data_IF_404394738839
#
_entry.id   IF_404394738839
#
_cell.length_a   1.000
_cell.length_b   1.000
_cell.length_c   1.000
_cell.angle_alpha   90.00
_cell.angle_beta   90.00
_cell.angle_gamma   90.00
#
_symmetry.space_group_name_H-M   'P 1'
#
loop_
_entity.id
_entity.type
_entity.pdbx_description
1 polymer ?
#
# COMPACT_ATOMS: atom_id res chain seq x y z
N UNK A 1 2.61 -32.96 52.91
CA UNK A 1 3.43 -32.17 52.46
C UNK A 1 3.28 -32.10 51.27
N UNK A 2 2.65 -31.99 50.48
CA UNK A 2 2.28 -31.66 48.70
C UNK A 2 2.68 -30.36 48.18
N UNK A 3 3.40 -30.92 47.51
CA UNK A 3 4.25 -29.34 46.57
C UNK A 3 3.25 -29.37 45.36
N UNK A 4 2.82 -28.53 45.34
CA UNK A 4 1.93 -27.84 44.02
C UNK A 4 2.61 -26.82 43.20
N UNK A 5 3.28 -27.96 42.23
CA UNK A 5 4.12 -27.02 41.19
C UNK A 5 2.96 -25.95 40.53
N UNK A 6 3.14 -24.53 39.81
CA UNK A 6 2.96 -23.51 39.40
C UNK A 6 2.86 -23.88 37.72
N UNK A 7 2.17 -24.60 36.94
CA UNK A 7 2.24 -24.30 35.48
C UNK A 7 2.44 -22.99 34.91
N UNK A 8 3.72 -22.74 34.24
CA UNK A 8 4.32 -21.69 33.82
C UNK A 8 3.02 -21.98 32.30
N UNK A 9 1.96 -21.07 32.15
CA UNK A 9 1.65 -20.53 31.08
C UNK A 9 2.70 -19.12 30.33
N UNK A 10 2.69 -19.65 29.03
CA UNK A 10 3.66 -18.43 27.96
C UNK A 10 2.58 -17.92 27.79
N UNK A 11 2.23 -16.84 28.68
CA UNK A 11 1.34 -15.80 27.88
C UNK A 11 2.04 -15.17 26.47
N UNK A 12 1.39 -15.21 25.19
CA UNK A 12 1.96 -13.71 24.23
C UNK A 12 2.15 -12.57 24.89
N UNK A 13 3.62 -11.94 25.31
CA UNK A 13 3.06 -10.26 25.46
C UNK A 13 2.57 -9.82 24.25
N UNK A 14 1.51 -9.08 24.20
CA UNK A 14 0.57 -8.60 23.36
C UNK A 14 1.49 -6.85 23.63
N UNK A 15 2.03 -6.62 22.57
CA UNK A 15 2.66 -4.87 22.07
C UNK A 15 3.12 -4.53 21.15
N UNK A 16 3.82 -5.41 20.48
CA UNK A 16 4.44 -5.36 19.38
C UNK A 16 5.49 -4.30 20.09
N UNK A 17 6.43 -3.76 19.03
CA UNK A 17 7.89 -2.73 19.44
C UNK A 17 6.72 -1.71 20.31
N UNK A 18 6.73 -1.63 21.88
CA UNK A 18 6.28 -0.77 22.74
C UNK A 18 6.75 0.42 22.98
N UNK A 19 7.93 0.72 22.40
CA UNK A 19 8.17 2.07 22.12
C UNK A 19 9.34 2.58 21.16
N UNK A 20 8.71 4.16 20.84
CA UNK A 20 9.56 4.57 19.82
C UNK A 20 11.41 4.44 19.71
N UNK A 21 11.76 4.19 21.04
CA UNK A 21 12.91 3.87 21.13
C UNK A 21 13.43 2.58 20.53
N UNK A 22 12.20 1.50 20.27
CA UNK A 22 12.48 0.38 20.00
C UNK A 22 12.14 0.47 18.69
N UNK A 23 11.53 1.35 17.87
CA UNK A 23 10.68 1.44 16.78
C UNK A 23 12.38 2.10 15.89
N UNK A 24 12.93 3.11 16.03
CA UNK A 24 13.99 3.59 15.54
C UNK A 24 14.87 2.59 15.42
N UNK A 25 15.17 1.58 16.36
CA UNK A 25 16.38 0.56 15.83
C UNK A 25 15.84 -0.07 15.02
N UNK A 26 14.23 -0.21 14.70
CA UNK A 26 13.64 -1.80 14.46
C UNK A 26 13.35 -1.74 12.73
N UNK A 27 12.80 -0.24 12.80
CA UNK A 27 11.97 -0.08 11.51
C UNK A 27 13.05 0.38 10.93
N UNK A 28 14.14 0.68 10.84
CA UNK A 28 15.18 0.38 9.73
C UNK A 28 15.34 -0.87 9.19
N UNK A 29 15.78 -1.71 9.93
CA UNK A 29 16.11 -3.47 9.92
C UNK A 29 15.27 -3.77 8.90
N UNK A 30 13.90 -3.93 9.30
CA UNK A 30 12.45 -4.43 8.42
C UNK A 30 12.26 -3.62 7.74
N UNK A 31 12.65 -2.47 7.02
CA UNK A 31 12.90 -1.96 5.85
C UNK A 31 13.79 -2.29 4.97
N UNK A 32 15.02 -3.07 5.69
CA UNK A 32 15.90 -3.19 4.99
C UNK A 32 17.42 -2.82 4.78
N UNK A 33 17.49 -1.47 5.85
CA UNK A 33 18.40 -0.78 5.49
C UNK A 33 19.21 -1.12 7.30
N UNK A 34 20.65 -0.51 7.37
CA UNK A 34 21.36 -0.21 8.41
C UNK A 34 21.57 1.67 8.80
N UNK A 35 20.98 1.27 10.53
CA UNK A 35 20.60 3.04 10.81
C UNK A 35 21.92 3.54 11.07
N UNK A 36 23.17 2.92 11.57
CA UNK A 36 24.68 3.12 11.42
C UNK A 36 25.80 3.31 10.46
N UNK A 37 25.02 2.85 9.08
CA UNK A 37 25.96 2.47 8.20
C UNK A 37 25.64 3.99 7.06
N UNK A 38 24.40 4.56 7.55
CA UNK A 38 23.85 5.74 6.84
C UNK A 38 24.90 6.90 7.40
N UNK A 39 26.25 6.82 7.11
CA UNK A 39 26.88 8.16 7.46
C UNK A 39 26.90 8.38 5.81
N UNK A 40 26.93 9.57 5.66
CA UNK A 40 26.70 10.50 4.59
C UNK A 40 27.89 10.63 3.71
N UNK A 41 27.52 9.65 2.48
CA UNK A 41 28.36 9.44 1.49
C UNK A 41 28.81 10.57 0.99
N UNK A 42 29.42 10.50 -0.05
CA UNK A 42 29.86 11.88 -1.07
C UNK A 42 28.74 12.31 -1.59
N UNK A 43 27.76 11.65 -2.18
CA UNK A 43 26.25 11.81 -3.34
C UNK A 43 25.44 12.00 -2.20
N UNK A 44 25.43 12.10 -0.76
CA UNK A 44 24.25 12.21 0.05
C UNK A 44 24.88 13.96 0.74
N UNK A 45 25.96 14.62 0.12
CA UNK A 45 25.96 15.92 0.24
C UNK A 45 25.62 16.98 -0.68
N UNK A 46 25.24 15.88 -1.61
CA UNK A 46 24.07 16.81 -2.80
C UNK A 46 22.81 17.23 -2.37
N UNK A 47 22.42 18.15 -1.01
CA UNK A 47 21.66 18.85 -0.69
C UNK A 47 20.21 18.55 -1.68
N UNK A 48 18.88 18.15 -1.34
CA UNK A 48 18.12 17.43 -1.95
C UNK A 48 17.53 18.62 -2.42
N UNK A 49 17.71 20.07 -1.71
CA UNK A 49 16.93 21.69 -2.34
C UNK A 49 17.78 21.69 -3.88
N UNK A 50 18.92 21.41 -3.79
CA UNK A 50 20.15 21.32 -4.92
C UNK A 50 18.99 20.49 -6.59
N UNK A 51 18.23 19.69 -5.93
CA UNK A 51 17.40 18.35 -7.06
C UNK A 51 16.34 18.89 -8.04
N UNK A 52 16.34 18.80 -8.83
CA UNK A 52 15.17 19.60 -9.52
C UNK A 52 13.70 19.54 -8.82
N UNK A 53 12.61 20.21 -9.12
CA UNK A 53 11.45 20.47 -8.44
C UNK A 53 10.31 19.56 -9.11
N UNK A 54 10.12 18.13 -8.08
CA UNK A 54 9.32 17.51 -8.06
C UNK A 54 7.86 17.76 -8.51
N UNK A 55 7.20 17.41 -9.29
CA UNK A 55 5.50 17.75 -10.23
C UNK A 55 4.70 17.96 -9.35
N UNK A 56 5.16 17.21 -8.06
CA UNK A 56 4.00 17.10 -6.90
C UNK A 56 4.08 18.14 -5.54
N UNK A 57 5.10 19.16 -5.50
CA UNK A 57 5.28 19.90 -4.71
C UNK A 57 4.10 20.51 -4.00
N UNK A 58 3.75 21.50 -5.27
CA UNK A 58 2.29 22.68 -4.52
C UNK A 58 1.21 21.21 -4.26
N UNK A 59 0.96 20.38 -4.49
CA UNK A 59 0.06 19.50 -3.53
C UNK A 59 0.68 18.71 -2.14
N UNK A 60 1.94 18.54 -1.94
CA UNK A 60 2.57 18.03 -0.93
C UNK A 60 2.24 19.70 0.01
N UNK A 61 2.31 20.20 -0.29
CA UNK A 61 2.20 22.23 0.84
C UNK A 61 0.46 21.83 0.95
N UNK A 62 -0.42 21.68 -0.12
CA UNK A 62 -1.89 21.79 0.31
C UNK A 62 -2.40 20.66 1.31
N UNK A 63 -1.49 19.40 1.40
CA UNK A 63 -1.87 18.18 2.23
C UNK A 63 -1.28 18.74 4.11
N UNK A 64 -0.12 19.36 3.59
CA UNK A 64 0.88 19.32 4.94
C UNK A 64 0.33 20.25 5.88
N UNK A 65 -0.42 20.76 5.27
CA UNK A 65 -1.17 21.94 6.30
C UNK A 65 -2.53 21.18 6.78
N UNK A 66 -2.94 20.54 6.31
CA UNK A 66 -3.77 19.66 7.13
C UNK A 66 -3.15 18.68 7.98
N UNK A 67 -2.06 18.37 8.15
CA UNK A 67 -1.51 16.86 8.70
C UNK A 67 -1.54 17.68 10.35
N UNK A 68 -0.81 16.54 11.30
CA UNK A 68 -0.95 16.53 12.70
C UNK A 68 -2.42 16.73 13.18
N UNK A 69 -3.24 16.69 12.66
CA UNK A 69 -4.74 16.76 13.74
C UNK A 69 -5.07 16.20 14.69
N UNK A 70 -4.51 14.66 14.90
CA UNK A 70 -5.46 14.12 15.63
C UNK A 70 -3.88 13.58 16.65
N UNK A 71 -2.51 13.70 15.95
CA UNK A 71 -1.45 13.47 16.80
C UNK A 71 -0.32 14.27 16.61
N UNK A 72 0.82 14.96 17.49
CA UNK A 72 0.87 14.72 18.73
C UNK A 72 -0.34 15.37 19.45
N UNK A 73 -0.98 14.87 21.15
CA UNK A 73 -1.88 16.19 21.39
C UNK A 73 -1.08 16.65 22.24
N UNK A 74 0.36 16.63 23.05
CA UNK A 74 0.75 17.56 23.86
C UNK A 74 1.45 18.65 23.37
N UNK A 75 1.55 19.32 22.29
CA UNK A 75 1.59 19.86 21.53
C UNK A 75 1.12 21.67 21.30
N UNK A 76 2.44 22.92 21.45
CA UNK A 76 1.68 23.70 21.10
C UNK A 76 1.56 24.42 19.23
N UNK A 77 0.47 25.29 19.08
CA UNK A 77 0.62 25.58 17.46
C UNK A 77 1.88 25.96 16.66
N UNK A 78 3.13 26.11 17.50
CA UNK A 78 3.87 26.48 17.24
C UNK A 78 5.21 25.45 16.45
N UNK A 79 5.12 24.15 17.34
CA UNK A 79 6.20 22.87 17.49
C UNK A 79 4.97 22.45 16.41
N UNK A 80 3.30 22.13 16.49
CA UNK A 80 2.87 21.61 15.39
C UNK A 80 3.59 22.43 13.98
N UNK A 81 3.19 23.90 13.63
CA UNK A 81 3.67 24.54 12.35
C UNK A 81 5.28 24.03 12.07
N UNK A 82 6.11 24.03 13.08
CA UNK A 82 7.47 23.22 12.95
C UNK A 82 7.73 21.99 12.18
N UNK A 83 6.95 20.93 12.99
CA UNK A 83 6.82 19.99 12.05
C UNK A 83 5.92 19.63 10.79
N UNK A 84 4.78 20.80 10.79
CA UNK A 84 4.64 20.97 9.12
C UNK A 84 5.70 21.23 8.29
N UNK A 85 6.75 22.36 8.69
CA UNK A 85 7.83 22.17 8.23
C UNK A 85 8.45 21.42 7.65
N UNK A 86 8.94 20.15 8.96
CA UNK A 86 9.57 19.31 8.66
C UNK A 86 9.35 17.95 7.79
N UNK A 87 8.08 17.89 7.95
CA UNK A 87 7.29 16.85 7.16
C UNK A 87 7.37 17.37 5.65
N UNK A 88 7.18 18.62 5.29
CA UNK A 88 7.38 19.24 4.10
C UNK A 88 8.57 18.98 3.27
N UNK A 89 9.47 19.27 4.68
CA UNK A 89 10.99 18.79 3.91
C UNK A 89 11.03 17.13 3.51
N UNK A 90 10.84 16.84 4.70
CA UNK A 90 10.96 15.15 3.95
C UNK A 90 10.36 14.31 2.83
N UNK A 91 8.98 14.80 2.92
CA UNK A 91 8.61 14.37 2.17
C UNK A 91 8.99 15.26 -0.13
N UNK A 92 9.22 16.40 0.28
CA UNK A 92 9.68 16.75 -0.55
C UNK A 92 11.22 16.46 -1.02
N UNK A 93 12.26 16.27 -0.32
CA UNK A 93 13.82 15.66 -0.56
C UNK A 93 13.12 13.67 -0.62
N UNK A 94 12.29 13.03 -0.52
CA UNK A 94 12.02 11.84 -0.84
C UNK A 94 11.44 11.77 -2.14
N UNK A 95 10.45 12.37 -2.78
CA UNK A 95 10.32 12.72 -4.14
C UNK A 95 11.19 13.48 -5.02
N UNK A 96 12.10 14.66 -4.43
CA UNK A 96 12.85 14.58 -5.48
C UNK A 96 14.54 13.58 -5.36
N UNK A 97 14.55 12.83 -4.86
CA UNK A 97 15.44 12.22 -4.56
C UNK A 97 14.99 10.60 -5.23
N UNK A 98 13.42 10.37 -5.04
CA UNK A 98 12.90 9.58 -6.23
C UNK A 98 11.76 10.43 -7.21
N UNK A 99 12.17 10.42 -8.18
CA UNK A 99 11.20 11.71 -9.00
C UNK A 99 10.05 10.78 -10.22
N UNK A 100 10.82 9.41 -10.14
CA UNK A 100 10.11 8.64 -10.80
C UNK A 100 8.64 8.55 -9.63
N UNK A 101 8.13 8.73 -8.40
CA UNK A 101 7.33 8.28 -7.77
C UNK A 101 6.04 9.72 -7.53
N UNK A 102 5.01 9.11 -8.26
CA UNK A 102 4.58 9.89 -8.11
C UNK A 102 3.43 10.24 -6.56
N UNK A 103 3.19 11.24 -6.42
CA UNK A 103 2.20 11.41 -5.08
C UNK A 103 1.04 11.52 -4.91
N UNK A 104 0.60 10.97 -3.92
CA UNK A 104 -1.19 10.32 -3.67
C UNK A 104 -1.31 11.90 -2.59
N UNK A 105 -2.89 12.09 -2.49
CA UNK A 105 -3.32 12.57 -1.55
C UNK A 105 -3.81 11.37 0.17
N UNK A 106 -2.89 11.77 1.05
CA UNK A 106 -3.09 10.72 2.24
C UNK A 106 -1.60 10.43 2.58
N UNK A 107 -0.46 10.47 1.54
CA UNK A 107 0.76 10.19 1.46
C UNK A 107 1.30 10.67 3.02
N UNK A 108 0.59 11.90 3.13
CA UNK A 108 1.12 12.70 4.05
C UNK A 108 1.04 12.30 5.43
N UNK A 109 -0.06 11.26 5.16
CA UNK A 109 -0.53 10.77 7.33
C UNK A 109 0.75 9.82 7.43
N UNK A 110 1.21 8.80 6.10
CA UNK A 110 1.84 7.90 5.92
C UNK A 110 3.37 8.61 6.89
N UNK A 111 3.86 9.66 6.37
CA UNK A 111 5.37 10.30 6.50
C UNK A 111 5.04 10.73 7.77
N UNK A 112 4.10 11.31 8.49
CA UNK A 112 3.60 12.10 9.64
C UNK A 112 4.22 11.35 10.60
N UNK A 113 4.02 9.70 10.46
CA UNK A 113 4.23 8.99 11.67
C UNK A 113 5.28 8.28 11.86
N UNK A 114 6.04 8.52 10.71
CA UNK A 114 7.40 7.69 10.54
C UNK A 114 8.49 9.36 11.13
N UNK A 115 8.07 10.46 10.49
CA UNK A 115 8.52 11.37 11.63
C UNK A 115 8.25 11.81 13.10
N UNK A 116 7.53 11.11 13.34
CA UNK A 116 7.26 11.64 14.80
C UNK A 116 7.75 10.05 14.94
N UNK A 117 8.18 8.86 14.65
CA UNK A 117 8.69 7.88 15.55
C UNK A 117 10.36 8.06 15.32
N UNK A 118 11.06 8.48 14.14
CA UNK A 118 12.17 8.03 13.57
C UNK A 118 13.08 9.58 13.95
N UNK A 119 12.11 10.71 14.10
CA UNK A 119 12.97 12.15 14.23
C UNK A 119 13.14 12.68 12.85
N UNK A 120 14.43 13.27 12.68
CA UNK A 120 14.98 13.67 11.03
C UNK A 120 16.16 12.75 10.49
N UNK A 121 16.67 11.82 11.96
CA UNK A 121 17.70 11.04 11.03
C UNK A 121 17.21 9.86 10.89
N UNK A 122 17.56 9.28 9.39
CA UNK A 122 17.34 8.14 8.79
C UNK A 122 15.82 7.91 8.50
N UNK A 123 15.27 9.14 8.31
CA UNK A 123 13.40 8.87 8.07
C UNK A 123 13.21 9.43 6.14
N UNK A 124 14.20 10.30 5.63
CA UNK A 124 13.94 10.14 4.49
C UNK A 124 14.19 8.99 4.22
N UNK A 125 15.45 7.94 4.34
CA UNK A 125 15.88 6.75 3.71
C UNK A 125 14.90 5.68 4.34
N UNK A 126 14.31 6.07 5.10
CA UNK A 126 13.43 5.01 5.86
C UNK A 126 11.90 5.35 4.47
N UNK A 127 11.09 6.45 4.69
CA UNK A 127 10.13 6.58 3.51
C UNK A 127 10.16 6.31 2.10
N UNK A 128 11.55 6.65 1.84
CA UNK A 128 12.26 6.18 0.56
C UNK A 128 11.97 4.57 0.38
N UNK A 129 12.77 3.81 0.80
CA UNK A 129 12.60 2.86 1.06
C UNK A 129 10.64 2.24 1.31
N UNK A 130 10.20 2.34 2.06
CA UNK A 130 8.57 2.47 2.20
C UNK A 130 8.07 2.25 1.04
N UNK A 131 8.34 3.88 0.27
CA UNK A 131 7.65 4.06 -1.31
C UNK A 131 8.00 3.81 -2.11
N UNK A 132 9.37 3.00 -2.49
CA UNK A 132 9.71 2.23 -3.37
C UNK A 132 9.37 0.71 -3.45
N UNK A 133 9.45 0.42 -2.03
CA UNK A 133 9.51 -0.92 -2.07
C UNK A 133 8.01 -1.51 -1.33
N UNK A 134 7.16 -0.74 -0.12
CA UNK A 134 5.74 -1.52 0.20
C UNK A 134 4.38 -0.98 -0.57
N UNK A 135 5.15 0.26 -0.70
CA UNK A 135 3.60 1.43 -0.96
C UNK A 135 3.65 1.83 -2.74
N UNK A 136 5.05 1.34 -3.19
CA UNK A 136 4.75 1.93 -4.65
C UNK A 136 3.72 1.31 -5.78
N UNK A 137 2.93 0.76 -5.51
CA UNK A 137 1.66 0.58 -6.35
C UNK A 137 0.50 1.96 -6.21
N UNK A 138 0.74 2.51 -5.35
CA UNK A 138 -0.23 3.76 -5.02
C UNK A 138 0.60 4.91 -4.88
N UNK A 139 2.24 4.58 -5.92
CA UNK A 139 2.90 5.94 -6.32
C UNK A 139 2.64 6.13 -7.72
N UNK A 140 2.02 4.77 -8.22
CA UNK A 140 2.32 5.24 -9.71
C UNK A 140 1.32 5.78 -10.44
N UNK A 141 1.52 6.57 -11.59
CA UNK A 141 0.62 7.70 -12.21
C UNK A 141 -0.97 7.15 -12.43
N UNK A 142 -1.42 6.17 -12.29
CA UNK A 142 -2.53 6.07 -11.76
C UNK A 142 -2.88 5.36 -10.74
N UNK A 143 -4.34 5.58 -9.92
CA UNK A 143 -4.28 4.35 -8.68
C UNK A 143 -5.08 3.55 -9.13
N UNK A 144 -5.03 2.88 -10.67
CA UNK A 144 -5.69 1.73 -11.19
C UNK A 144 -4.87 0.45 -10.41
N UNK A 145 -3.66 0.32 -10.20
CA UNK A 145 -2.90 -0.86 -9.34
C UNK A 145 -3.55 -0.60 -7.94
N UNK A 146 -3.46 0.19 -7.18
CA UNK A 146 -4.27 0.34 -6.18
C UNK A 146 -5.66 0.19 -6.30
N UNK A 147 -6.64 0.20 -7.50
CA UNK A 147 -7.92 -0.51 -7.09
C UNK A 147 -7.39 -1.72 -7.41
N UNK A 148 -6.56 -2.31 -8.00
CA UNK A 148 -6.76 -3.96 -8.40
C UNK A 148 -6.68 -4.70 -6.93
N UNK A 149 -5.67 -4.40 -5.90
CA UNK A 149 -5.50 -4.84 -4.72
C UNK A 149 -6.72 -4.44 -4.39
N UNK A 150 -7.57 -3.53 -3.87
CA UNK A 150 -8.86 -3.35 -3.17
C UNK A 150 -9.85 -4.64 -3.67
N UNK A 151 -9.68 -4.82 -4.94
CA UNK A 151 -10.64 -6.11 -5.83
C UNK A 151 -10.17 -7.52 -4.92
N UNK A 152 -9.55 -7.52 -4.36
CA UNK A 152 -9.18 -8.93 -3.42
C UNK A 152 -10.06 -9.08 -2.34
N UNK A 153 -10.45 -7.67 -1.90
CA UNK A 153 -11.15 -8.18 -0.68
C UNK A 153 -12.57 -8.91 -0.74
N UNK A 154 -13.17 -8.29 -1.74
CA UNK A 154 -14.41 -9.45 -1.73
C UNK A 154 -13.93 -10.80 -2.40
N UNK A 155 -12.87 -10.94 -2.79
CA UNK A 155 -12.53 -12.53 -2.91
C UNK A 155 -11.79 -12.75 -1.50
N UNK A 156 -11.30 -12.31 -0.86
CA UNK A 156 -11.32 -13.06 0.71
C UNK A 156 -12.49 -13.14 1.34
N UNK A 157 -13.30 -12.09 1.15
CA UNK A 157 -14.73 -12.26 2.13
C UNK A 157 -15.52 -13.68 1.57
N UNK A 158 -15.25 -13.94 0.13
CA UNK A 158 -15.99 -14.87 -0.16
C UNK A 158 -15.50 -16.75 -0.14
N UNK A 159 -14.15 -16.83 0.28
CA UNK A 159 -13.95 -17.41 1.12
C UNK A 159 -13.75 -17.93 2.50
N UNK A 160 -14.73 -16.84 3.36
CA UNK A 160 -14.62 -17.20 4.69
C UNK A 160 -16.35 -17.22 4.68
N UNK A 161 -16.95 -16.35 4.05
CA UNK A 161 -18.62 -16.14 4.54
C UNK A 161 -18.87 -15.68 2.76
N UNK A 162 -19.37 -16.47 2.32
CA UNK A 162 -20.05 -16.29 0.73
C UNK A 162 -21.35 -15.26 0.89
N UNK A 163 -22.29 -15.83 1.94
CA UNK A 163 -23.36 -14.78 2.30
C UNK A 163 -23.11 -13.24 2.49
N UNK A 164 -22.38 -12.81 3.02
CA UNK A 164 -21.49 -11.60 2.99
C UNK A 164 -21.13 -11.19 2.12
N UNK A 165 -20.44 -12.04 1.34
CA UNK A 165 -20.19 -11.31 -0.39
C UNK A 165 -21.12 -11.62 -1.09
N UNK A 166 -21.94 -12.04 -1.01
CA UNK A 166 -23.07 -12.09 -1.94
C UNK A 166 -23.92 -10.69 -1.64
N UNK A 167 -24.12 -10.80 -0.44
CA UNK A 167 -25.12 -10.24 0.46
C UNK A 167 -24.54 -7.92 0.06
N UNK A 168 -22.53 -7.81 0.03
CA UNK A 168 -22.19 -6.84 -0.55
C UNK A 168 -21.90 -6.68 -1.85
N UNK A 169 -22.90 -7.77 -2.54
CA UNK A 169 -21.80 -8.29 -4.27
C UNK A 169 -22.16 -6.55 -4.91
N UNK A 170 -23.43 -5.15 -4.86
CA UNK A 170 -23.65 -4.73 -5.46
C UNK A 170 -22.82 -3.26 -4.82
N UNK A 171 -22.15 -3.73 -3.75
CA UNK A 171 -21.28 -2.71 -3.31
C UNK A 171 -19.86 -2.44 -4.11
N UNK A 172 -19.29 -1.69 -4.07
CA UNK A 172 -17.96 -1.64 -4.73
C UNK A 172 -16.95 -1.15 -3.77
N UNK A 173 -15.47 -2.11 -3.65
CA UNK A 173 -14.71 -2.31 -2.11
C UNK A 173 -14.24 -0.58 -2.56
N UNK A 174 -14.31 0.17 -2.76
CA UNK A 174 -13.94 1.95 -2.81
C UNK A 174 -14.13 2.37 -1.38
N UNK A 175 -14.56 1.80 -0.77
CA UNK A 175 -14.69 2.12 1.05
C UNK A 175 -13.47 2.04 1.70
N UNK A 176 -12.89 0.92 1.01
CA UNK A 176 -11.70 0.44 1.85
C UNK A 176 -10.32 1.45 1.16
N UNK A 177 -10.83 2.28 0.16
CA UNK A 177 -9.13 3.04 -0.90
C UNK A 177 -8.80 3.95 0.58
N UNK A 178 -9.09 4.84 1.43
CA UNK A 178 -8.55 5.50 2.18
C UNK A 178 -8.04 4.59 3.58
N UNK A 179 -8.09 3.94 3.68
CA UNK A 179 -7.63 3.27 5.24
C UNK A 179 -6.75 2.03 4.34
N UNK A 180 -6.76 1.33 3.17
CA UNK A 180 -5.64 0.90 2.61
C UNK A 180 -4.65 1.74 2.20
N UNK A 181 -4.37 3.09 1.61
CA UNK A 181 -4.15 3.51 0.65
C UNK A 181 -3.12 4.29 1.91
N UNK A 182 -3.48 4.96 2.79
CA UNK A 182 -2.88 5.77 4.16
C UNK A 182 -2.50 4.44 4.95
N UNK A 183 -2.23 3.22 4.89
CA UNK A 183 -2.36 2.51 5.66
C UNK A 183 -2.68 2.63 7.03
N UNK A 184 -4.08 2.82 7.15
CA UNK A 184 -4.50 3.21 7.98
C UNK A 184 -4.88 4.90 9.21
N UNK A 185 -3.69 5.48 8.81
CA UNK A 185 -2.93 6.64 9.23
C UNK A 185 -4.03 7.49 9.39
N UNK A 186 -4.71 7.81 8.38
CA UNK A 186 -5.59 8.83 8.33
C UNK A 186 -7.11 8.44 9.09
N UNK A 187 -7.37 7.57 9.20
CA UNK A 187 -8.57 7.10 9.90
C UNK A 187 -8.41 6.44 11.80
N UNK A 188 -7.39 6.05 11.55
CA UNK A 188 -6.75 5.72 13.34
C UNK A 188 -6.22 6.93 14.10
N UNK A 189 -6.66 7.32 14.96
CA UNK A 189 -6.88 8.63 15.78
C UNK A 189 -5.70 8.50 16.96
N UNK A 190 -5.17 7.17 17.54
CA UNK A 190 -4.53 7.03 18.42
C UNK A 190 -3.27 6.80 18.22
N UNK A 191 -2.28 7.99 18.54
CA UNK A 191 -0.71 7.83 18.20
C UNK A 191 -0.10 6.21 18.32
N UNK A 192 -0.11 5.62 19.22
CA UNK A 192 -0.16 4.50 20.15
C UNK A 192 -0.56 3.17 19.18
N UNK A 193 -1.77 3.18 18.60
CA UNK A 193 -2.29 1.97 17.99
C UNK A 193 -1.86 2.07 16.26
N UNK A 194 -1.77 3.53 15.75
CA UNK A 194 -1.47 3.90 14.56
C UNK A 194 0.65 3.46 14.47
N UNK A 195 1.17 3.55 15.30
CA UNK A 195 2.52 3.10 15.47
C UNK A 195 2.90 1.46 15.25
N UNK A 196 1.36 1.27 16.41
CA UNK A 196 1.78 -0.23 16.89
C UNK A 196 1.62 -0.93 15.51
N UNK A 197 0.44 -0.09 14.75
CA UNK A 197 -0.16 -1.10 13.01
C UNK A 197 0.72 -1.30 12.09
N UNK A 198 2.00 -0.14 12.14
CA UNK A 198 3.10 -0.11 11.30
C UNK A 198 4.16 -0.72 11.52
N UNK A 199 4.27 -0.91 12.80
CA UNK A 199 5.53 -2.08 13.57
C UNK A 199 4.62 -3.61 12.66
N UNK A 200 3.38 -4.18 12.71
CA UNK A 200 2.83 -5.03 11.83
C UNK A 200 3.36 -4.97 10.40
N UNK A 201 2.96 -3.73 9.71
CA UNK A 201 2.54 -3.94 8.23
C UNK A 201 4.52 -4.06 7.49
N UNK A 202 5.50 -2.98 8.39
CA UNK A 202 6.84 -3.49 8.56
C UNK A 202 7.41 -4.86 8.05
N UNK A 203 6.95 -5.36 9.32
CA UNK A 203 7.21 -6.80 9.92
C UNK A 203 6.61 -7.74 9.16
N UNK A 204 5.39 -7.58 8.14
CA UNK A 204 4.76 -8.49 7.24
C UNK A 204 4.65 -8.04 5.88
N UNK A 205 4.18 -9.15 4.69
CA UNK A 205 3.86 -8.89 3.89
C UNK A 205 3.10 -8.03 3.57
N UNK A 206 3.13 -6.94 1.81
CA UNK A 206 2.41 -5.96 1.70
C UNK A 206 0.45 -6.03 1.73
N UNK A 207 0.11 -7.16 1.39
CA UNK A 207 -1.29 -7.85 1.48
C UNK A 207 -1.51 -7.86 2.51
N UNK A 208 -0.80 -7.87 3.62
CA UNK A 208 -1.94 -7.80 5.11
C UNK A 208 -2.27 -6.54 5.23
N UNK A 209 -2.46 -5.58 4.34
CA UNK A 209 -2.95 -4.29 4.55
C UNK A 209 -4.40 -4.50 4.18
N UNK A 210 -4.32 -5.46 2.89
CA UNK A 210 -5.33 -6.13 2.44
C UNK A 210 -6.90 -7.05 3.16
N UNK A 211 -5.83 -7.81 3.75
CA UNK A 211 -6.51 -9.04 4.47
C UNK A 211 -6.87 -7.70 5.54
N UNK A 212 -6.07 -6.99 6.81
CA UNK A 212 -6.43 -6.60 7.46
C UNK A 212 -8.18 -5.61 7.42
N UNK A 213 -8.22 -5.48 6.00
CA UNK A 213 -9.31 -4.26 5.49
C UNK A 213 -10.40 -5.27 5.59
N UNK A 214 -10.30 -6.64 5.02
CA UNK A 214 -11.23 -8.26 4.93
C UNK A 214 -11.71 -8.79 6.57
N UNK A 215 -10.73 -8.57 7.22
CA UNK A 215 -11.20 -8.83 8.57
C UNK A 215 -11.98 -7.89 9.19
N UNK A 216 -11.55 -6.41 8.78
CA UNK A 216 -12.70 -5.61 9.97
C UNK A 216 -13.99 -6.11 9.06
N UNK A 217 -14.06 -6.26 7.81
CA UNK A 217 -15.57 -6.49 7.51
C UNK A 217 -15.71 -7.79 7.84
N UNK A 218 -15.62 -8.88 7.47
CA UNK A 218 -15.74 -9.83 8.40
C UNK A 218 -15.92 -9.74 10.07
N UNK A 219 -15.33 -9.14 10.96
CA UNK A 219 -15.85 -8.87 12.11
C UNK A 219 -17.38 -7.94 12.13
N UNK A 220 -17.88 -7.08 11.49
CA UNK A 220 -19.02 -6.35 11.22
C UNK A 220 -20.35 -7.40 10.26
N UNK A 221 -19.97 -8.70 10.16
CA UNK A 221 -21.07 -9.10 9.55
C UNK A 221 -22.47 -8.27 10.11
N UNK A 222 -22.25 -9.07 11.35
CA UNK A 222 -23.92 -8.90 11.74
C UNK A 222 -24.30 -7.78 11.57
N UNK A 223 -23.36 -6.27 11.92
CA UNK A 223 -24.24 -4.97 11.78
C UNK A 223 -24.34 -4.77 10.25
N UNK A 224 -23.47 -5.28 9.52
CA UNK A 224 -23.57 -4.82 8.00
C UNK A 224 -24.86 -6.21 7.65
N UNK A 225 -25.12 -7.53 7.74
CA UNK A 225 -26.81 -7.84 7.86
C UNK A 225 -28.08 -7.62 7.88
N UNK A 226 -27.57 -6.21 9.16
CA UNK A 226 -29.17 -5.55 9.79
C UNK A 226 -29.22 -4.47 8.43
N UNK A 227 -27.95 -3.89 7.59
CA UNK A 227 -29.09 -3.25 6.74
C UNK A 227 -29.06 -4.32 5.27
N UNK A 228 -30.22 -3.52 4.62
CA UNK A 228 -30.71 -4.20 3.63
C UNK A 228 -30.01 -4.42 2.52
N UNK A 229 -29.59 -5.17 1.67
CA UNK A 229 -28.39 -5.68 0.44
C UNK A 229 -28.77 -4.48 -0.47
N UNK A 230 -29.69 -3.79 -0.75
CA UNK A 230 -30.71 -2.73 -1.72
C UNK A 230 -30.33 -1.93 -1.37
N UNK A 231 -29.56 -1.12 -0.33
CA UNK A 231 -28.66 -0.12 0.44
C UNK A 231 -27.73 0.02 -0.15
N UNK A 232 -27.12 0.09 -1.20
CA UNK A 232 -25.51 0.06 -1.14
C UNK A 232 -24.76 1.27 -0.73
N UNK A 233 -25.27 2.33 -0.72
CA UNK A 233 -24.88 3.65 -0.20
C UNK A 233 -24.78 3.64 1.14
N UNK A 234 -25.67 3.16 2.41
CA UNK A 234 -25.64 2.84 3.10
C UNK A 234 -24.63 1.71 4.12
N UNK A 235 -24.45 0.60 3.12
CA UNK A 235 -23.35 -0.13 3.40
C UNK A 235 -22.29 0.46 3.14
N UNK A 236 -21.91 1.39 2.22
CA UNK A 236 -20.40 1.98 1.69
C UNK A 236 -20.40 3.01 2.68
N UNK A 237 -21.28 3.53 3.20
CA UNK A 237 -21.16 4.39 4.75
C UNK A 237 -20.64 3.73 6.24
N UNK A 238 -21.00 2.73 6.06
CA UNK A 238 -20.76 2.00 7.44
C UNK A 238 -19.19 1.24 7.60
N UNK A 239 -18.74 0.84 5.95
CA UNK A 239 -17.39 0.07 5.35
C UNK A 239 -17.00 1.64 5.16
N UNK A 240 -16.80 2.82 5.36
CA UNK A 240 -16.10 4.01 5.12
C UNK A 240 -15.25 4.07 6.81
N UNK A 241 -16.26 3.70 7.82
CA UNK A 241 -15.94 3.89 9.06
C UNK A 241 -15.23 2.92 9.70
N UNK A 242 -13.76 2.93 10.32
CA UNK A 242 -13.05 1.84 11.04
C UNK A 242 -14.51 1.68 12.17
N UNK A 243 -14.42 0.35 13.21
CA UNK A 243 -14.95 0.69 14.17
C UNK A 243 -14.34 0.93 15.57
N UNK A 244 -15.23 1.25 16.21
CA UNK A 244 -14.78 1.91 17.61
C UNK A 244 -15.90 1.58 18.63
N UNK A 245 -15.39 0.75 19.55
CA UNK A 245 -13.70 0.66 19.54
C UNK A 245 -12.86 -0.83 18.73
N UNK A 246 -12.09 -0.11 18.42
CA UNK A 246 -11.13 -1.14 17.55
C UNK A 246 -9.87 -2.11 18.45
N UNK A 247 -10.31 -2.99 18.50
CA UNK A 247 -9.12 -4.17 19.67
C UNK A 247 -8.54 -4.20 18.24
N UNK A 248 -7.22 -3.71 18.57
CA UNK A 248 -6.14 -4.03 17.54
C UNK A 248 -5.30 -5.14 17.52
N UNK A 249 -5.13 -5.33 18.57
CA UNK A 249 -4.35 -7.12 18.98
C UNK A 249 -5.09 -8.23 18.39
N UNK A 250 -6.50 -8.40 18.56
CA UNK A 250 -7.83 -9.30 18.16
C UNK A 250 -7.20 -9.11 16.39
N UNK A 251 -8.00 -7.70 16.11
CA UNK A 251 -7.79 -7.91 14.82
C UNK A 251 -6.06 -8.18 13.91
N UNK A 252 -5.14 -7.64 14.35
CA UNK A 252 -3.62 -8.22 13.94
C UNK A 252 -3.80 -9.85 14.66
N UNK A 253 -3.85 -10.42 15.04
CA UNK A 253 -4.13 -12.57 15.59
C UNK A 253 -5.41 -12.80 14.54
N UNK A 254 -6.13 -12.04 13.89
CA UNK A 254 -7.33 -12.79 13.33
C UNK A 254 -6.68 -12.86 11.86
N UNK A 255 -6.35 -11.32 11.90
CA UNK A 255 -5.82 -10.85 10.38
C UNK A 255 -4.69 -12.02 9.96
N UNK A 256 -4.26 -12.16 10.51
CA UNK A 256 -2.63 -13.23 10.76
C UNK A 256 -3.52 -14.53 10.10
N UNK A 257 -3.98 -15.34 10.83
CA UNK A 257 -5.09 -16.34 10.86
C UNK A 257 -5.58 -16.15 9.60
N UNK A 258 -6.74 -15.66 9.40
CA UNK A 258 -7.22 -15.25 7.78
C UNK A 258 -6.08 -15.26 6.76
N UNK A 259 -4.72 -14.75 6.70
CA UNK A 259 -3.57 -14.83 5.92
C UNK A 259 -3.54 -16.17 5.77
N UNK A 260 -3.32 -17.14 6.86
CA UNK A 260 -2.71 -18.27 7.28
C UNK A 260 -3.76 -18.87 6.49
N UNK A 261 -4.98 -19.12 7.01
CA UNK A 261 -5.75 -20.25 6.24
C UNK A 261 -6.71 -20.11 4.78
N UNK A 262 -5.77 -18.64 4.39
CA UNK A 262 -6.76 -18.17 3.07
C UNK A 262 -5.59 -17.69 2.17
N UNK A 263 -4.20 -18.15 1.74
CA UNK A 263 -3.17 -17.04 1.11
C UNK A 263 -4.03 -16.93 -0.32
N UNK A 264 -3.23 -15.57 -0.40
CA UNK A 264 -3.34 -15.09 -1.85
C UNK A 264 -3.33 -15.46 -3.11
N UNK A 265 -2.40 -16.75 -2.96
CA UNK A 265 -2.60 -17.66 -4.11
C UNK A 265 -3.57 -18.38 -4.48
N UNK A 266 -4.50 -18.31 -3.65
CA UNK A 266 -6.30 -18.89 -3.89
C UNK A 266 -6.84 -18.50 -4.90
N UNK A 267 -6.90 -17.28 -4.09
CA UNK A 267 -7.52 -16.38 -4.83
C UNK A 267 -7.55 -15.98 -6.62
N UNK A 268 -8.92 -15.83 -7.34
CA UNK A 268 -8.81 -15.87 -8.46
C UNK A 268 -8.50 -14.86 -9.31
N UNK A 269 -8.58 -13.49 -8.16
CA UNK A 269 -7.79 -12.54 -8.79
C UNK A 269 -6.49 -12.05 -8.61
N UNK A 270 -5.61 -13.24 -7.52
CA UNK A 270 -4.41 -12.86 -7.59
C UNK A 270 -3.75 -13.14 -8.67
N UNK A 271 -3.87 -13.63 -9.69
CA UNK A 271 -3.21 -14.05 -11.03
C UNK A 271 -3.10 -12.91 -11.80
N UNK A 272 -4.08 -11.77 -11.70
CA UNK A 272 -4.30 -10.79 -12.54
C UNK A 272 -3.60 -9.63 -12.03
N UNK A 273 -2.84 -9.98 -10.71
CA UNK A 273 -1.80 -8.70 -9.73
C UNK A 273 -0.59 -9.00 -10.59
N UNK A 274 -0.14 -7.72 -10.85
CA UNK A 274 0.89 -7.61 -11.84
C UNK A 274 2.20 -8.51 -11.00
N UNK A 275 3.13 -8.87 -11.54
CA UNK A 275 4.21 -9.97 -11.12
C UNK A 275 5.26 -8.64 -10.14
N UNK A 276 5.52 -6.96 -10.78
CA UNK A 276 6.00 -6.48 -10.40
C UNK A 276 5.25 -5.20 -8.85
N UNK A 277 4.32 -6.08 -8.74
CA UNK A 277 3.30 -5.27 -7.70
C UNK A 277 4.07 -5.44 -6.50
N UNK A 278 3.96 -4.60 -5.39
CA UNK A 278 4.45 -4.67 -4.28
C UNK A 278 4.20 -5.66 -3.34
N UNK A 279 2.64 -6.25 -3.62
CA UNK A 279 1.79 -7.26 -2.93
C UNK A 279 3.10 -8.52 -3.08
N UNK A 280 3.52 -8.85 -4.85
CA UNK A 280 4.55 -10.03 -4.71
C UNK A 280 6.33 -9.43 -4.89
N UNK A 281 6.68 -8.70 -4.72
CA UNK A 281 7.82 -7.84 -4.56
C UNK A 281 8.46 -7.80 -2.85
N UNK A 282 7.18 -7.70 -1.85
CA UNK A 282 7.69 -7.78 -0.62
C UNK A 282 6.32 -8.37 0.15
N UNK A 283 7.36 -9.56 0.30
CA UNK A 283 6.60 -10.93 0.61
C UNK A 283 6.78 -11.08 2.44
N UNK A 284 8.07 -10.21 2.30
CA UNK A 284 8.88 -10.66 3.32
C UNK A 284 10.23 -9.40 3.89
N UNK A 285 10.28 -9.52 4.80
CA UNK A 285 11.23 -8.46 5.48
C UNK A 285 12.80 -8.77 4.83
N UNK A 286 13.15 -10.10 4.48
CA UNK A 286 14.15 -10.21 4.14
C UNK A 286 14.42 -9.99 2.66
N UNK A 287 13.05 -10.52 1.72
CA UNK A 287 13.06 -10.41 0.64
C UNK A 287 13.26 -8.54 0.11
N UNK A 288 12.52 -7.90 1.47
CA UNK A 288 12.94 -6.64 1.13
C UNK A 288 14.39 -5.74 1.04
N UNK A 289 15.29 -6.62 2.50
CA UNK A 289 16.17 -6.40 2.74
C UNK A 289 17.14 -6.68 1.91
N UNK A 290 16.76 -7.07 0.58
CA UNK A 290 18.01 -7.61 -0.24
C UNK A 290 17.18 -7.06 -1.88
N UNK A 291 16.48 -5.57 -1.35
CA UNK A 291 16.21 -4.61 -2.70
C UNK A 291 16.86 -3.13 -2.08
N UNK A 292 16.90 -2.85 -3.41
CA UNK A 292 17.74 -1.51 -3.69
C UNK A 292 16.17 -0.66 -4.13
N UNK A 293 16.73 0.54 -3.56
CA UNK A 293 15.53 1.56 -4.69
C UNK A 293 15.33 1.46 -5.89
N UNK A 294 17.10 0.91 -6.74
CA UNK A 294 16.80 1.08 -7.77
C UNK A 294 15.79 -0.45 -8.56
N UNK A 295 15.82 -1.01 -7.15
CA UNK A 295 14.83 -2.43 -7.68
C UNK A 295 13.72 -1.57 -7.75
N UNK A 296 13.02 -0.98 -7.06
CA UNK A 296 11.40 -0.34 -6.79
C UNK A 296 11.83 0.58 -7.62
N UNK A 297 12.75 1.14 -8.71
CA UNK A 297 12.21 1.81 -9.70
C UNK A 297 12.60 0.91 -11.02
N UNK A 298 12.96 -0.05 -10.92
CA UNK A 298 12.47 -1.13 -11.91
C UNK A 298 11.01 -1.94 -12.31
N UNK A 299 10.79 -1.98 -10.84
CA UNK A 299 9.34 -2.63 -10.66
C UNK A 299 8.25 -1.59 -11.52
N UNK A 300 8.91 -0.28 -10.98
CA UNK A 300 7.59 0.77 -11.17
C UNK A 300 7.33 0.97 -12.66
N UNK A 301 8.45 1.21 -13.68
CA UNK A 301 8.79 1.08 -14.81
C UNK A 301 7.99 0.00 -15.51
N UNK A 302 8.11 -0.93 -15.13
CA UNK A 302 7.45 -2.94 -15.48
C UNK A 302 6.19 -2.35 -15.30
N UNK A 303 5.68 -2.21 -14.33
CA UNK A 303 4.12 -1.83 -14.37
C UNK A 303 3.47 -0.65 -14.72
N UNK A 304 4.03 0.64 -14.80
CA UNK A 304 3.72 1.24 -15.59
C UNK A 304 3.72 1.19 -17.09
N UNK A 305 4.53 0.28 -17.92
CA UNK A 305 4.53 -0.25 -19.13
C UNK A 305 3.16 -1.40 -19.17
N UNK A 306 3.03 -2.19 -18.50
CA UNK A 306 2.02 -3.07 -18.04
C UNK A 306 0.66 -1.95 -18.47
N UNK A 307 0.68 -0.88 -17.51
CA UNK A 307 -0.71 -0.18 -17.65
C UNK A 307 -1.18 0.81 -18.75
N UNK A 308 0.05 1.05 -19.62
CA UNK A 308 -0.11 1.80 -21.03
C UNK A 308 -0.20 1.08 -22.06
N UNK A 309 -0.15 -0.51 -22.12
CA UNK A 309 -0.27 -1.66 -23.37
C UNK A 309 -1.95 -1.77 -22.25
N UNK A 310 -2.22 -1.88 -21.28
CA UNK A 310 -3.72 -2.19 -21.11
C UNK A 310 -4.47 -1.26 -21.48
N UNK A 311 -4.26 0.21 -21.37
CA UNK A 311 -5.08 1.26 -21.95
C UNK A 311 -5.08 1.35 -23.21
N UNK A 312 -3.66 1.17 -24.15
CA UNK A 312 -3.99 1.27 -25.39
C UNK A 312 -4.33 -0.14 -26.02
N UNK A 313 -4.36 -1.14 -25.70
CA UNK A 313 -5.23 -2.89 -25.98
C UNK A 313 -6.90 -2.22 -25.90
N UNK A 314 -7.50 -1.62 -24.71
CA UNK A 314 -8.46 -1.02 -24.30
C UNK A 314 -8.88 -0.17 -25.86
N UNK A 315 -8.01 0.97 -25.80
CA UNK A 315 -8.52 1.48 -26.91
C UNK A 315 -8.55 0.93 -28.48
N UNK A 316 -7.38 0.39 -28.61
CA UNK A 316 -8.08 -0.57 -30.13
C UNK A 316 -9.03 -1.36 -29.50
N UNK A 317 -9.62 -1.89 -28.72
CA UNK A 317 -11.03 -3.24 -28.55
C UNK A 317 -12.01 -1.82 -28.51
N UNK A 318 -11.88 -0.85 -28.21
CA UNK A 318 -13.32 0.25 -28.04
C UNK A 318 -13.30 0.97 -29.52
N UNK A 319 -11.85 0.82 -30.21
CA UNK A 319 -11.83 1.56 -31.88
C UNK A 319 -12.93 0.26 -32.64
N UNK A 320 -12.44 -0.59 -32.37
CA UNK A 320 -13.06 -2.20 -33.23
C UNK A 320 -14.11 -2.34 -33.34
N UNK A 321 -15.18 -2.60 -31.20
CA UNK A 321 -16.57 -2.35 -31.48
C UNK A 321 -17.32 -1.10 -32.44
N UNK A 322 -16.53 0.14 -32.38
CA UNK A 322 -17.08 0.80 -32.88
C UNK A 322 -17.29 1.21 -34.32
N UNK A 323 -16.13 0.25 -35.10
CA UNK A 323 -16.59 0.09 -36.50
C UNK A 323 -17.38 -1.32 -37.02
N UNK A 324 -18.34 -1.83 -35.83
CA UNK A 324 -19.41 -2.74 -36.33
C UNK A 324 -18.81 -3.83 -37.38
N UNK A 325 -17.90 -4.21 -37.63
CA UNK A 325 -17.61 -5.46 -38.88
C UNK A 325 -16.98 -6.53 -38.10
N UNK A 326 -17.50 -7.44 -37.51
CA UNK A 326 -17.16 -8.93 -37.04
C UNK A 326 -15.86 -9.44 -37.08
N UNK A 327 -15.59 -9.58 -38.87
CA UNK A 327 -14.39 -10.24 -39.26
C UNK A 327 -12.79 -9.73 -38.69
N UNK A 328 -13.14 -8.19 -38.44
CA UNK A 328 -11.73 -7.33 -37.89
C UNK A 328 -12.16 -7.92 -36.55
N UNK A 329 -12.89 -7.70 -35.82
CA UNK A 329 -12.64 -7.72 -34.58
C UNK A 329 -11.85 -9.23 -34.31
N UNK A 330 -12.58 -9.81 -34.65
CA UNK A 330 -11.48 -11.46 -34.64
C UNK A 330 -10.43 -11.52 -35.55
N UNK A 331 -10.16 -11.02 -36.34
CA UNK A 331 -8.60 -11.29 -36.68
C UNK A 331 -8.22 -10.07 -36.00
N UNK A 332 -8.23 -8.93 -35.57
CA UNK A 332 -7.30 -8.35 -34.75
C UNK A 332 -7.14 -8.61 -33.65
N UNK A 333 -8.29 -9.25 -33.05
CA UNK A 333 -8.43 -10.29 -31.79
C UNK A 333 -7.25 -10.81 -31.65
N UNK A 334 -7.13 -12.11 -32.27
CA UNK A 334 -5.69 -13.16 -32.23
C UNK A 334 -4.59 -12.21 -32.89
N UNK A 335 -4.69 -11.57 -33.73
CA UNK A 335 -2.97 -11.16 -33.69
C UNK A 335 -2.87 -10.67 -32.56
N UNK A 336 -3.04 -9.64 -32.08
CA UNK A 336 -2.97 -8.58 -30.45
C UNK A 336 -2.96 -9.88 -29.61
N UNK A 337 -3.48 -10.95 -29.21
CA UNK A 337 -3.09 -12.47 -28.34
C UNK A 337 -1.96 -12.90 -29.00
N UNK A 338 -1.40 -13.16 -29.99
CA UNK A 338 -0.41 -13.52 -30.59
C UNK A 338 1.16 -12.68 -30.35
N UNK A 339 0.71 -11.18 -30.66
CA UNK A 339 1.46 -10.10 -30.02
C UNK A 339 1.92 -10.64 -28.86
N UNK A 340 0.97 -10.48 -27.98
CA UNK A 340 1.11 -10.26 -26.51
C UNK A 340 1.65 -11.78 -25.89
N UNK A 341 1.55 -13.02 -26.41
CA UNK A 341 2.42 -13.90 -26.25
C UNK A 341 4.15 -14.18 -26.26
N UNK A 342 4.11 -13.31 -27.84
CA UNK A 342 4.97 -13.24 -28.52
C UNK A 342 5.47 -12.38 -27.21
N UNK A 343 5.89 -10.96 -27.22
CA UNK A 343 6.82 -10.12 -26.39
C UNK A 343 6.14 -10.30 -24.99
N UNK A 344 6.26 -11.51 -24.31
CA UNK A 344 6.23 -11.75 -23.27
C UNK A 344 7.23 -13.09 -23.15
N UNK A 345 7.76 -13.49 -23.55
CA UNK A 345 8.57 -14.34 -24.46
C UNK A 345 10.33 -13.63 -24.31
N UNK A 346 10.14 -12.65 -25.64
CA UNK A 346 11.15 -12.06 -26.60
C UNK A 346 11.12 -10.28 -26.00
N UNK A 347 12.30 -9.31 -25.18
CA UNK A 347 12.29 -7.93 -25.09
C UNK A 347 13.20 -7.56 -26.44
N UNK A 348 13.37 -8.14 -27.57
CA UNK A 348 14.42 -7.36 -28.60
C UNK A 348 13.28 -6.84 -29.78
N UNK A 349 12.11 -7.07 -29.61
CA UNK A 349 10.92 -7.00 -31.01
C UNK A 349 10.62 -5.31 -30.19
N UNK A 350 11.02 -5.02 -29.35
CA UNK A 350 10.09 -3.89 -28.63
C UNK A 350 10.80 -2.54 -29.76
N UNK A 351 11.75 -2.85 -30.16
CA UNK A 351 12.06 -1.62 -30.97
C UNK A 351 11.67 -1.54 -32.08
N UNK A 352 11.21 -3.14 -33.03
CA UNK A 352 11.17 -2.81 -34.24
C UNK A 352 9.53 -2.61 -34.52
N UNK A 353 9.28 -3.48 -33.33
CA UNK A 353 6.95 -2.62 -33.65
C UNK A 353 7.29 -1.23 -33.43
N UNK A 354 8.41 -0.32 -32.29
CA UNK A 354 8.01 1.08 -32.01
C UNK A 354 8.43 2.00 -33.27
N UNK A 355 9.23 1.95 -34.22
CA UNK A 355 9.26 2.09 -35.48
C UNK A 355 8.15 1.90 -36.29
N UNK A 356 7.82 0.92 -36.51
CA UNK A 356 6.37 0.53 -37.62
C UNK A 356 5.35 1.21 -36.84
N UNK A 357 5.14 1.92 -36.11
CA UNK A 357 3.55 2.16 -35.71
C UNK A 357 4.17 3.55 -34.71
N UNK A 358 4.78 4.91 -35.66
CA UNK A 358 5.10 6.17 -35.94
C UNK A 358 4.10 6.22 -37.01
#
# INVERSE_FOLDING_TARGET
MERHSPAEGSGFVGGGLVSDDMRRKAWPILLGFSADKTEPTADDQRRWQTLPKHADEDQVRLDVNRAFIYYPTDQTAKQIDTRKGELSDLITEVLRRQPYLCYFQGYHDICQVFLLVLGHKNCSEAVSRLSALHIRDFMLPTLAPALAQLRLIPGIIRTVNPKLYQHLSETQPFFALSGTLTMYAHDIQEYGDIARLFDVFLARESIFSVYMFAQIVLNRSEELFDTPADEPEMLHSILSKLPKPLNLERLISDTTKLLDQHPPESLPLWSKISKSSVLKTARSPEQVAKQSLKDGQMYFEKQVKELQWAERREKIVRQLWKNKNPAIIIGVGVLVGLLSYHMRKSPSIYHLVSELWK
#
